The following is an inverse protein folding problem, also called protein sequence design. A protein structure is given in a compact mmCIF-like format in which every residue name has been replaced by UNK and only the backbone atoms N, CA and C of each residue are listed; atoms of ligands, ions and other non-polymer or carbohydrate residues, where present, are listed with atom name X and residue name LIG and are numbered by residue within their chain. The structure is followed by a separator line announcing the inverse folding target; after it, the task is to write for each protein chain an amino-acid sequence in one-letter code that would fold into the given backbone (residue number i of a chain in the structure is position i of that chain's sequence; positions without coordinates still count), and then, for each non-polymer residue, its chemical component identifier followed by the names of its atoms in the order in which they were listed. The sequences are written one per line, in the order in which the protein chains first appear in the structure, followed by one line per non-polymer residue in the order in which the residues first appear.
data_IF_907506401606
#
_entry.id   IF_907506401606
#
_cell.length_a   1.000
_cell.length_b   1.000
_cell.length_c   1.000
_cell.angle_alpha   90.00
_cell.angle_beta   90.00
_cell.angle_gamma   90.00
#
_symmetry.space_group_name_H-M   'P 1'
#
loop_
_entity.id
_entity.type
_entity.pdbx_description
1 polymer ?
#
# COMPACT_ATOMS: atom_id res chain seq x y z
N UNK A 1 2.68 -7.90 -24.16
CA UNK A 1 2.84 -6.08 -24.25
C UNK A 1 2.10 -5.17 -22.52
N UNK A 2 3.22 -4.88 -21.65
CA UNK A 2 2.34 -4.08 -20.50
C UNK A 2 1.82 -3.00 -20.96
N UNK A 3 1.07 -1.78 -20.19
CA UNK A 3 0.10 -0.31 -20.74
C UNK A 3 1.94 0.65 -20.80
N UNK A 4 1.39 1.58 -21.25
CA UNK A 4 2.65 2.89 -21.46
C UNK A 4 2.85 4.04 -20.55
N UNK A 5 3.63 3.88 -19.56
CA UNK A 5 3.77 5.05 -19.26
C UNK A 5 3.80 6.44 -19.90
N UNK A 6 3.07 7.40 -20.35
CA UNK A 6 2.61 8.33 -20.67
C UNK A 6 3.78 9.41 -20.21
N UNK A 7 4.64 9.93 -21.07
CA UNK A 7 5.49 10.88 -20.52
C UNK A 7 5.44 12.42 -21.54
N UNK A 8 6.45 13.64 -21.19
CA UNK A 8 6.51 14.62 -22.19
C UNK A 8 7.89 14.51 -22.30
N UNK A 9 8.72 14.92 -23.39
CA UNK A 9 9.34 15.38 -24.23
C UNK A 9 9.91 17.14 -23.43
N UNK A 10 10.92 17.64 -23.57
CA UNK A 10 11.36 18.97 -23.01
C UNK A 10 10.38 19.74 -24.06
N UNK A 11 9.77 19.88 -25.27
CA UNK A 11 9.94 19.95 -26.44
C UNK A 11 7.87 20.25 -26.71
N UNK A 12 7.16 19.81 -25.30
CA UNK A 12 5.68 19.72 -24.96
C UNK A 12 5.44 18.52 -25.50
N UNK A 13 6.01 17.60 -26.95
CA UNK A 13 5.33 16.48 -27.60
C UNK A 13 5.30 15.26 -26.43
N UNK A 14 4.76 14.66 -26.64
CA UNK A 14 3.99 13.48 -25.77
C UNK A 14 4.88 12.23 -26.12
N UNK A 15 5.36 11.15 -25.45
CA UNK A 15 6.10 9.53 -25.76
C UNK A 15 5.66 8.77 -25.19
N UNK A 16 5.54 7.30 -24.83
CA UNK A 16 4.81 6.35 -24.10
C UNK A 16 6.15 5.57 -24.03
N UNK A 17 6.67 5.48 -22.72
CA UNK A 17 7.99 3.94 -22.26
C UNK A 17 6.96 2.91 -21.57
N UNK A 18 7.56 1.46 -22.03
CA UNK A 18 7.28 0.61 -21.28
C UNK A 18 8.09 -0.59 -21.38
N UNK A 19 7.55 -1.76 -21.13
CA UNK A 19 7.78 -3.31 -21.73
C UNK A 19 7.19 -4.23 -22.64
N UNK A 20 7.77 -4.17 -23.60
CA UNK A 20 7.17 -5.99 -24.10
C UNK A 20 8.17 -7.21 -24.28
N UNK A 21 7.68 -8.63 -24.24
CA UNK A 21 7.98 -9.17 -24.43
C UNK A 21 8.47 -9.12 -26.13
N UNK A 22 9.88 -9.69 -26.48
CA UNK A 22 9.59 -9.48 -27.58
C UNK A 22 10.41 -11.43 -28.45
N UNK A 23 9.79 -11.93 -29.73
CA UNK A 23 10.01 -13.13 -30.19
C UNK A 23 11.06 -13.43 -30.83
N UNK A 24 11.91 -11.91 -31.11
CA UNK A 24 12.64 -11.19 -32.48
C UNK A 24 14.18 -11.95 -32.36
N UNK A 25 14.44 -13.22 -31.49
CA UNK A 25 15.37 -13.98 -31.54
C UNK A 25 15.48 -15.01 -30.28
N UNK A 26 15.80 -16.10 -31.18
CA UNK A 26 16.17 -17.85 -29.80
C UNK A 26 15.92 -17.15 -28.35
N UNK A 27 16.21 -16.25 -28.10
CA UNK A 27 15.93 -15.65 -26.72
C UNK A 27 14.47 -14.91 -26.89
N UNK A 28 13.44 -15.19 -25.61
CA UNK A 28 12.46 -15.04 -25.70
C UNK A 28 12.70 -13.83 -24.21
N UNK A 29 12.92 -12.42 -24.89
CA UNK A 29 13.70 -11.26 -23.87
C UNK A 29 12.92 -9.74 -23.44
N UNK A 30 12.52 -9.93 -22.27
CA UNK A 30 11.93 -8.79 -21.64
C UNK A 30 12.58 -7.36 -22.83
N UNK A 31 11.78 -6.67 -23.50
CA UNK A 31 12.31 -5.52 -23.80
C UNK A 31 11.94 -4.36 -23.25
N UNK A 32 12.68 -3.05 -23.31
CA UNK A 32 12.60 -1.97 -22.74
C UNK A 32 11.67 -1.16 -24.47
N UNK A 33 10.76 0.08 -24.22
CA UNK A 33 10.06 0.27 -25.67
C UNK A 33 9.88 1.56 -25.16
N UNK A 34 9.81 2.52 -26.14
CA UNK A 34 9.95 3.86 -26.46
C UNK A 34 9.09 4.33 -27.44
N UNK A 35 7.41 4.89 -27.72
CA UNK A 35 6.71 4.64 -28.30
C UNK A 35 6.71 6.29 -28.60
N UNK A 36 6.45 7.01 -29.80
CA UNK A 36 6.15 7.92 -30.14
C UNK A 36 4.67 7.87 -30.00
N UNK A 37 4.21 9.77 -29.70
CA UNK A 37 2.59 10.08 -29.38
C UNK A 37 1.84 9.63 -30.32
N UNK A 38 2.02 9.11 -31.66
CA UNK A 38 1.20 8.92 -33.17
C UNK A 38 0.93 7.19 -32.86
N UNK A 39 1.27 6.84 -31.76
CA UNK A 39 1.16 5.22 -32.08
C UNK A 39 0.30 4.59 -30.46
N UNK A 40 0.67 5.92 -29.72
CA UNK A 40 -0.07 5.85 -28.01
C UNK A 40 -1.51 4.96 -28.08
N UNK A 41 -2.35 5.15 -28.64
CA UNK A 41 -3.53 4.93 -28.70
C UNK A 41 -3.76 3.56 -29.52
N UNK A 42 -2.87 3.36 -30.51
CA UNK A 42 -2.80 1.63 -31.16
C UNK A 42 -2.09 0.86 -30.29
N UNK A 43 -0.85 1.16 -29.60
CA UNK A 43 -0.22 -0.10 -28.86
C UNK A 43 -0.92 0.02 -27.33
N UNK A 44 -1.43 -1.31 -26.62
CA UNK A 44 -2.20 -1.68 -26.09
C UNK A 44 -1.58 -2.66 -24.89
N UNK A 45 -1.84 -2.60 -23.82
CA UNK A 45 -1.67 -3.85 -22.91
C UNK A 45 -2.30 -5.57 -23.40
N UNK A 46 -1.83 -6.10 -23.20
CA UNK A 46 -2.33 -7.55 -23.35
C UNK A 46 -2.17 -8.04 -25.51
N UNK A 47 -1.82 -6.92 -25.79
CA UNK A 47 -1.83 -7.35 -27.52
C UNK A 47 -0.60 -7.54 -27.87
N UNK A 48 -0.28 -8.18 -29.48
CA UNK A 48 0.82 -8.15 -29.88
C UNK A 48 0.56 -7.76 -31.03
N UNK A 49 2.20 -7.54 -31.56
CA UNK A 49 2.29 -6.34 -32.41
C UNK A 49 3.44 -6.75 -33.62
N UNK A 50 2.94 -6.45 -34.41
CA UNK A 50 4.59 -6.70 -35.59
C UNK A 50 4.87 -5.55 -35.83
N UNK A 51 6.21 -4.87 -35.86
CA UNK A 51 7.26 -3.91 -35.89
C UNK A 51 7.74 -3.92 -37.03
N UNK A 52 7.89 -2.49 -37.91
CA UNK A 52 8.37 -2.38 -39.25
C UNK A 52 9.20 -1.32 -39.63
N UNK A 53 10.18 -0.58 -39.76
CA UNK A 53 11.42 0.33 -39.77
C UNK A 53 11.12 0.96 -38.02
N UNK A 54 11.38 0.53 -37.17
CA UNK A 54 11.72 1.07 -35.58
C UNK A 54 13.44 1.02 -35.24
N UNK A 55 13.41 1.52 -34.19
CA UNK A 55 15.06 1.51 -34.37
C UNK A 55 15.49 1.01 -32.92
N UNK A 56 16.71 0.46 -32.76
CA UNK A 56 17.07 0.49 -31.34
C UNK A 56 18.13 0.81 -30.67
N UNK A 57 17.77 1.46 -29.78
CA UNK A 57 19.39 2.13 -29.23
C UNK A 57 20.10 1.30 -28.51
N UNK A 58 21.03 2.13 -28.23
CA UNK A 58 22.23 1.32 -27.88
C UNK A 58 22.51 0.25 -26.23
N UNK A 59 21.33 0.86 -25.78
CA UNK A 59 21.00 -0.63 -24.47
C UNK A 59 20.11 -1.50 -24.78
N UNK A 60 19.32 -1.68 -26.29
CA UNK A 60 18.88 -2.81 -26.89
C UNK A 60 17.12 -2.17 -26.50
N UNK A 61 16.92 -0.86 -25.83
CA UNK A 61 15.48 -0.32 -26.51
C UNK A 61 14.93 -0.14 -27.53
N UNK A 62 14.01 -0.75 -27.91
CA UNK A 62 13.03 -0.57 -29.16
C UNK A 62 12.39 0.36 -29.23
N UNK A 63 12.87 1.99 -29.98
CA UNK A 63 11.97 2.92 -30.12
C UNK A 63 10.97 3.27 -31.80
N UNK A 64 9.86 3.59 -31.15
CA UNK A 64 8.75 2.81 -32.31
C UNK A 64 8.48 4.50 -32.67
N UNK A 65 9.37 4.87 -33.87
CA UNK A 65 9.53 6.24 -34.12
C UNK A 65 8.04 6.38 -34.95
N UNK A 66 8.26 7.74 -35.60
CA UNK A 66 6.78 8.51 -36.31
C UNK A 66 6.32 7.68 -37.33
N UNK A 67 7.79 7.30 -38.04
CA UNK A 67 7.47 6.26 -38.93
C UNK A 67 7.60 4.79 -39.26
N UNK A 68 7.58 4.41 -37.98
CA UNK A 68 7.75 2.41 -37.53
C UNK A 68 6.06 2.23 -38.06
N UNK A 69 6.14 0.97 -38.73
CA UNK A 69 4.66 0.64 -38.76
C UNK A 69 4.35 -0.33 -38.00
N UNK A 70 3.23 -0.13 -37.22
CA UNK A 70 2.66 -1.18 -36.32
C UNK A 70 1.58 -1.50 -36.70
N UNK A 71 1.66 -2.97 -36.97
CA UNK A 71 0.64 -4.24 -37.02
C UNK A 71 -0.06 -5.38 -36.41
N UNK A 72 -1.05 -4.86 -35.53
CA UNK A 72 -1.68 -6.09 -34.58
C UNK A 72 -1.36 -7.42 -35.64
N UNK A 73 -1.03 -8.13 -34.32
CA UNK A 73 -0.88 -9.74 -34.83
C UNK A 73 -1.84 -10.69 -33.96
N UNK A 74 -2.50 -11.70 -34.06
CA UNK A 74 -2.12 -12.99 -32.91
C UNK A 74 -0.64 -12.91 -31.90
N UNK A 75 -1.08 -13.64 -30.71
CA UNK A 75 0.11 -14.27 -30.27
C UNK A 75 0.89 -14.83 -31.07
N UNK A 76 2.56 -14.92 -30.83
CA UNK A 76 3.37 -16.06 -31.45
C UNK A 76 2.77 -17.33 -31.08
N UNK A 77 2.34 -18.46 -31.55
CA UNK A 77 2.58 -19.49 -31.22
C UNK A 77 3.61 -19.91 -30.20
N UNK A 78 4.66 -19.14 -30.70
CA UNK A 78 5.98 -19.58 -30.21
C UNK A 78 6.68 -19.18 -28.81
N UNK A 79 5.68 -18.09 -28.44
CA UNK A 79 6.13 -17.60 -27.33
C UNK A 79 5.86 -18.41 -26.22
N UNK A 80 6.38 -18.97 -24.96
CA UNK A 80 6.00 -19.58 -24.06
C UNK A 80 5.83 -18.67 -22.84
N UNK A 81 4.52 -19.74 -22.33
CA UNK A 81 3.96 -18.71 -21.84
C UNK A 81 3.90 -19.04 -20.45
N UNK A 82 5.40 -19.89 -19.71
CA UNK A 82 6.24 -19.47 -18.92
C UNK A 82 6.54 -17.81 -18.54
N UNK A 83 7.26 -17.68 -20.10
CA UNK A 83 7.57 -16.37 -19.89
C UNK A 83 6.87 -15.29 -20.00
N UNK A 84 5.62 -15.51 -20.56
CA UNK A 84 4.50 -14.30 -20.15
C UNK A 84 4.27 -14.20 -19.01
N UNK A 85 3.92 -15.28 -18.29
CA UNK A 85 3.57 -15.56 -16.71
C UNK A 85 4.20 -14.47 -16.20
N UNK A 86 5.58 -14.78 -16.30
CA UNK A 86 7.02 -14.18 -15.72
C UNK A 86 7.14 -13.03 -16.12
N UNK A 87 6.44 -12.37 -16.91
CA UNK A 87 6.13 -11.23 -17.50
C UNK A 87 4.88 -10.27 -17.12
N UNK A 88 3.87 -11.26 -16.43
CA UNK A 88 2.52 -10.17 -16.13
C UNK A 88 2.39 -10.42 -14.71
N UNK A 89 3.35 -11.50 -14.19
CA UNK A 89 3.13 -11.85 -12.38
C UNK A 89 4.69 -12.45 -12.15
N UNK A 90 5.61 -11.02 -11.73
CA UNK A 90 6.76 -12.32 -11.69
C UNK A 90 6.52 -12.69 -10.58
N UNK A 91 7.88 -13.30 -10.48
CA UNK A 91 7.68 -14.05 -9.17
C UNK A 91 8.16 -12.72 -7.75
N UNK A 92 7.88 -13.19 -6.41
CA UNK A 92 7.95 -12.65 -5.78
C UNK A 92 9.50 -13.11 -4.82
N UNK A 93 10.39 -12.18 -4.57
CA UNK A 93 12.14 -12.62 -4.08
C UNK A 93 11.55 -12.83 -2.58
N UNK A 94 12.28 -13.39 -2.30
CA UNK A 94 11.97 -14.33 -0.98
C UNK A 94 13.02 -13.41 0.28
N UNK A 95 14.32 -12.74 -0.31
CA UNK A 95 15.17 -11.51 0.18
C UNK A 95 15.30 -10.95 -0.67
N UNK A 96 15.48 -9.82 0.09
CA UNK A 96 15.55 -8.50 -0.69
C UNK A 96 17.61 -8.75 -0.86
N UNK A 97 18.01 -9.01 -0.12
CA UNK A 97 19.40 -8.92 -0.47
C UNK A 97 19.63 -9.48 -1.87
N UNK A 98 18.72 -10.77 -2.44
CA UNK A 98 19.01 -11.00 -3.35
C UNK A 98 19.15 -10.29 -4.90
N UNK A 99 18.64 -9.40 -4.56
CA UNK A 99 18.36 -7.93 -5.78
C UNK A 99 19.60 -7.43 -6.20
N UNK A 100 20.75 -7.34 -5.48
CA UNK A 100 21.97 -7.29 -5.57
C UNK A 100 22.57 -8.13 -6.69
N UNK A 101 22.55 -9.12 -6.66
CA UNK A 101 22.53 -10.36 -7.73
C UNK A 101 21.65 -10.71 -9.13
N UNK A 102 20.22 -10.17 -9.02
CA UNK A 102 19.62 -10.51 -10.53
C UNK A 102 20.36 -9.62 -11.55
N UNK A 103 19.20 -10.01 -12.50
CA UNK A 103 20.06 -9.03 -14.09
C UNK A 103 19.58 -7.58 -13.90
N UNK A 104 20.13 -6.72 -14.90
CA UNK A 104 19.35 -5.65 -15.06
C UNK A 104 18.40 -5.92 -15.91
N UNK A 105 17.25 -4.57 -15.50
CA UNK A 105 15.91 -4.67 -16.06
C UNK A 105 14.93 -6.48 -15.60
N UNK A 106 15.39 -7.47 -15.14
CA UNK A 106 14.94 -8.12 -14.71
C UNK A 106 13.44 -7.77 -13.76
N UNK A 107 12.09 -8.46 -14.49
CA UNK A 107 11.16 -8.19 -13.46
C UNK A 107 10.85 -8.96 -12.33
N UNK A 108 10.65 -8.55 -11.05
CA UNK A 108 10.24 -8.81 -9.93
C UNK A 108 9.28 -8.63 -9.11
N UNK A 109 8.81 -8.60 -8.19
CA UNK A 109 7.72 -8.67 -6.90
C UNK A 109 8.29 -8.68 -5.90
N UNK A 110 8.42 -7.75 -5.16
CA UNK A 110 8.97 -7.60 -3.40
C UNK A 110 7.60 -7.55 -2.32
N UNK A 111 8.47 -7.58 -1.36
CA UNK A 111 7.26 -7.65 0.19
C UNK A 111 8.70 -7.56 1.14
N UNK A 112 7.84 -6.29 1.48
CA UNK A 112 8.75 -5.41 2.66
C UNK A 112 8.25 -4.74 3.71
N UNK A 113 8.78 -4.72 4.60
CA UNK A 113 8.46 -3.19 5.67
C UNK A 113 8.96 -2.19 5.13
N UNK A 114 8.59 -1.15 4.97
CA UNK A 114 8.84 0.47 4.64
C UNK A 114 9.73 0.87 5.71
N UNK A 115 10.79 0.99 5.77
CA UNK A 115 11.77 1.71 6.54
C UNK A 115 11.95 2.78 6.61
N UNK A 116 11.87 3.74 5.38
CA UNK A 116 11.49 5.13 5.06
C UNK A 116 11.05 5.31 4.20
N UNK A 117 10.72 6.59 3.83
CA UNK A 117 9.66 6.90 2.81
C UNK A 117 10.02 8.25 2.16
N UNK A 118 10.77 8.69 1.09
CA UNK A 118 11.12 10.04 0.70
C UNK A 118 10.09 10.96 0.47
N UNK A 119 10.01 12.36 0.58
CA UNK A 119 9.39 12.98 -0.06
C UNK A 119 9.30 12.76 -1.75
N UNK A 120 8.44 13.77 -2.23
CA UNK A 120 7.74 13.65 -3.58
C UNK A 120 9.12 14.40 -4.55
N UNK A 121 9.60 14.02 -5.08
CA UNK A 121 10.55 14.79 -6.32
C UNK A 121 10.34 14.89 -7.52
N UNK A 122 10.05 16.41 -7.64
CA UNK A 122 9.26 16.52 -8.74
C UNK A 122 9.52 17.71 -9.95
N UNK A 123 9.65 17.39 -11.07
CA UNK A 123 9.80 18.51 -11.71
C UNK A 123 8.83 18.83 -13.07
N UNK A 124 9.43 19.51 -13.93
CA UNK A 124 8.07 19.54 -14.82
C UNK A 124 7.87 18.86 -15.81
N UNK A 125 8.46 17.55 -16.02
CA UNK A 125 8.68 16.22 -16.76
C UNK A 125 8.52 15.29 -15.89
N UNK A 126 8.58 15.03 -14.54
CA UNK A 126 8.55 13.60 -13.80
C UNK A 126 8.39 13.91 -12.58
N UNK A 127 7.19 13.24 -11.79
CA UNK A 127 7.03 12.84 -10.51
C UNK A 127 7.33 11.40 -9.68
N UNK A 128 8.04 11.49 -8.71
CA UNK A 128 8.25 9.92 -8.42
C UNK A 128 8.72 10.17 -6.63
N UNK A 129 8.44 8.97 -5.85
CA UNK A 129 8.86 9.11 -4.52
C UNK A 129 9.62 7.61 -4.51
N UNK A 130 10.95 7.73 -3.31
CA UNK A 130 11.55 6.66 -3.03
C UNK A 130 10.88 6.08 -1.78
N UNK A 131 10.49 4.54 -1.99
CA UNK A 131 10.21 3.83 -0.53
C UNK A 131 11.40 2.83 -0.26
N UNK A 132 11.83 2.90 0.58
CA UNK A 132 13.01 1.93 0.79
C UNK A 132 12.16 0.76 1.81
N UNK A 133 12.30 -0.64 1.46
CA UNK A 133 12.11 -2.01 1.89
C UNK A 133 13.10 -2.16 2.61
N UNK A 134 12.83 -3.13 3.37
CA UNK A 134 13.25 -3.56 4.93
C UNK A 134 12.91 -4.75 4.75
N UNK A 135 13.59 -6.35 4.99
CA UNK A 135 13.48 -7.19 5.35
C UNK A 135 13.67 -7.83 6.81
N UNK A 136 14.71 -6.92 7.38
CA UNK A 136 15.48 -7.47 8.61
C UNK A 136 16.86 -7.54 8.00
N UNK A 137 17.17 -8.15 7.11
CA UNK A 137 18.39 -8.27 6.91
C UNK A 137 19.36 -7.08 5.73
N UNK A 138 18.44 -6.95 5.01
CA UNK A 138 18.77 -6.24 3.69
C UNK A 138 18.13 -5.05 3.19
N UNK A 139 18.13 -3.62 3.20
CA UNK A 139 17.17 -3.10 2.16
C UNK A 139 17.28 -2.82 0.94
N UNK A 140 16.39 -2.14 0.51
CA UNK A 140 16.56 -2.22 -1.59
C UNK A 140 15.30 -0.68 -1.61
N UNK A 141 15.84 -0.05 -2.51
CA UNK A 141 14.98 1.22 -2.64
C UNK A 141 14.06 0.74 -3.79
N UNK A 142 12.56 1.29 -3.72
CA UNK A 142 11.88 1.51 -5.00
C UNK A 142 11.08 2.89 -5.12
N UNK A 143 11.49 3.06 -7.19
CA UNK A 143 11.40 4.30 -7.22
C UNK A 143 9.76 4.36 -7.76
N UNK A 144 8.91 4.95 -7.25
CA UNK A 144 7.62 4.55 -7.86
C UNK A 144 7.70 6.00 -8.80
N UNK A 145 7.02 6.00 -10.04
CA UNK A 145 7.01 7.28 -10.94
C UNK A 145 5.29 7.13 -11.16
N UNK A 146 5.23 8.93 -11.77
CA UNK A 146 3.86 9.32 -11.99
C UNK A 146 2.57 8.94 -10.96
N UNK A 147 1.49 8.58 -11.01
CA UNK A 147 0.71 8.77 -9.97
C UNK A 147 0.97 7.94 -8.85
N UNK A 148 1.96 6.65 -9.09
CA UNK A 148 2.61 5.70 -7.65
C UNK A 148 2.93 6.69 -6.95
N UNK A 149 3.80 7.72 -7.25
CA UNK A 149 4.30 8.69 -6.44
C UNK A 149 3.20 9.56 -5.51
N UNK A 150 2.32 9.34 -5.77
CA UNK A 150 0.70 10.57 -4.96
C UNK A 150 0.37 9.12 -4.09
N UNK A 151 0.75 7.51 -4.26
CA UNK A 151 0.55 6.30 -3.12
C UNK A 151 0.96 6.97 -1.81
N UNK A 152 -0.46 6.74 -0.84
CA UNK A 152 -0.22 6.78 0.97
C UNK A 152 0.77 5.32 1.10
N UNK A 153 1.99 5.75 1.08
CA UNK A 153 2.56 5.09 1.76
C UNK A 153 3.60 5.52 3.18
N UNK A 154 3.41 4.56 4.37
CA UNK A 154 4.22 5.03 5.46
C UNK A 154 4.82 3.94 6.35
N UNK A 155 5.93 4.73 6.50
CA UNK A 155 7.10 4.00 7.24
C UNK A 155 6.40 3.26 8.36
N UNK A 156 6.79 1.76 8.57
CA UNK A 156 6.49 0.79 9.62
C UNK A 156 5.77 -0.04 8.80
N UNK A 157 5.26 0.19 8.01
CA UNK A 157 3.95 -0.43 6.99
C UNK A 157 4.46 -1.95 6.36
N UNK A 158 3.93 -2.49 6.43
CA UNK A 158 4.13 -3.96 5.20
C UNK A 158 3.38 -4.12 3.97
N UNK A 159 4.44 -3.54 2.93
CA UNK A 159 3.37 -3.37 1.34
C UNK A 159 4.20 -4.52 0.66
N UNK A 160 3.23 -4.99 -0.31
CA UNK A 160 3.49 -5.73 -1.36
C UNK A 160 3.59 -5.04 -2.78
N UNK A 161 4.84 -4.97 -3.27
CA UNK A 161 4.79 -4.35 -4.87
C UNK A 161 5.21 -5.17 -5.84
N UNK A 162 4.35 -5.60 -6.49
CA UNK A 162 4.47 -6.37 -7.81
C UNK A 162 4.87 -5.87 -9.15
N UNK A 163 5.56 -6.59 -10.28
CA UNK A 163 6.03 -5.81 -11.49
C UNK A 163 6.67 -4.71 -12.00
N UNK A 164 7.60 -4.51 -10.74
CA UNK A 164 8.86 -3.73 -10.94
C UNK A 164 9.84 -4.60 -11.43
N UNK A 165 10.96 -3.74 -12.21
CA UNK A 165 11.75 -4.03 -12.62
C UNK A 165 13.63 -3.82 -11.83
N UNK A 166 14.40 -4.38 -11.79
CA UNK A 166 15.57 -4.13 -11.04
C UNK A 166 16.55 -2.93 -12.33
N UNK A 167 17.08 -1.99 -11.44
CA UNK A 167 18.05 -0.72 -12.22
C UNK A 167 19.46 -0.63 -11.81
N UNK A 168 20.38 -0.96 -12.12
CA UNK A 168 21.42 -0.52 -11.67
C UNK A 168 21.97 0.61 -12.38
N UNK A 169 22.56 1.51 -11.30
CA UNK A 169 22.59 3.01 -11.35
C UNK A 169 24.30 2.93 -10.75
N UNK A 170 25.11 3.28 -11.31
CA UNK A 170 26.37 3.90 -10.52
C UNK A 170 26.52 2.45 -9.11
N UNK A 171 26.67 1.15 -10.11
CA UNK A 171 27.01 0.08 -9.31
C UNK A 171 25.98 -0.35 -8.21
N UNK A 172 25.00 0.58 -8.14
CA UNK A 172 23.75 0.20 -7.12
C UNK A 172 22.88 -0.27 -7.72
N UNK A 173 21.74 -1.25 -7.10
CA UNK A 173 20.82 -1.58 -7.73
C UNK A 173 19.71 -1.45 -6.91
N UNK A 174 18.40 -0.82 -7.70
CA UNK A 174 17.53 -0.43 -6.95
C UNK A 174 16.27 -0.67 -7.95
N UNK A 175 15.20 -0.74 -7.30
CA UNK A 175 13.73 -1.20 -8.00
C UNK A 175 13.13 -0.03 -8.44
N UNK A 176 12.45 0.09 -10.44
CA UNK A 176 11.98 0.68 -10.60
C UNK A 176 10.52 0.04 -11.02
N UNK A 177 9.54 1.15 -10.88
CA UNK A 177 7.99 0.91 -11.26
C UNK A 177 7.68 1.00 -12.75
N UNK A 178 7.09 0.04 -13.25
CA UNK A 178 6.19 0.39 -14.38
C UNK A 178 4.61 0.59 -14.84
N UNK A 179 4.79 0.65 -15.85
CA UNK A 179 3.15 0.65 -16.35
C UNK A 179 2.07 -0.38 -15.34
N UNK A 180 2.73 -1.77 -15.13
CA UNK A 180 2.32 -3.03 -14.26
C UNK A 180 2.30 -2.69 -12.95
N UNK A 181 3.14 -1.42 -12.35
CA UNK A 181 3.49 -1.48 -11.02
C UNK A 181 1.96 -1.91 -10.18
N UNK A 182 2.04 -2.54 -8.78
CA UNK A 182 1.19 -2.38 -8.28
C UNK A 182 1.29 -2.34 -6.89
N UNK A 183 1.08 -1.48 -6.11
CA UNK A 183 0.96 -1.69 -4.39
C UNK A 183 0.22 -2.28 -3.83
N UNK A 184 0.37 -2.86 -2.98
CA UNK A 184 -0.83 -3.56 -1.87
C UNK A 184 0.15 -3.48 -0.39
N UNK A 185 -1.10 -2.57 0.08
CA UNK A 185 -0.50 -2.78 1.92
C UNK A 185 -1.09 -3.77 2.11
N UNK A 186 -0.36 -4.83 3.36
CA UNK A 186 -0.67 -6.26 3.68
C UNK A 186 -0.80 -5.72 5.06
N UNK A 187 -0.55 -4.51 6.08
CA UNK A 187 -0.85 -4.50 6.98
C UNK A 187 -2.49 -4.54 7.79
N UNK A 188 -2.81 -5.26 8.86
CA UNK A 188 -4.14 -5.62 9.18
C UNK A 188 -4.32 -4.64 10.09
N UNK A 189 -5.47 -3.60 10.00
CA UNK A 189 -6.32 -2.73 10.38
C UNK A 189 -6.56 -2.98 11.62
N UNK A 190 -5.65 -1.99 12.99
CA UNK A 190 -6.40 -2.67 14.20
C UNK A 190 -7.06 -1.37 14.76
N UNK A 191 -7.86 -1.74 15.40
CA UNK A 191 -8.90 -0.81 16.08
C UNK A 191 -8.00 -0.19 16.92
N UNK A 192 -8.28 1.12 17.67
CA UNK A 192 -7.66 1.81 18.79
C UNK A 192 -8.96 2.68 19.51
N UNK A 193 -8.64 2.61 20.73
CA UNK A 193 -9.33 4.16 21.36
C UNK A 193 -9.00 4.13 22.73
N UNK A 194 -8.89 5.41 23.28
CA UNK A 194 -8.13 5.95 24.40
C UNK A 194 -8.16 7.91 24.72
N UNK A 195 -7.91 8.44 25.52
CA UNK A 195 -7.44 9.56 25.79
C UNK A 195 -5.99 10.34 24.77
N UNK A 196 -6.31 11.14 24.34
CA UNK A 196 -5.18 12.04 23.62
C UNK A 196 -4.41 12.43 25.01
N UNK A 197 -3.47 12.06 24.98
CA UNK A 197 -1.98 12.74 26.10
C UNK A 197 -1.40 13.62 25.45
N UNK A 198 -1.18 13.73 24.31
CA UNK A 198 -0.63 14.59 23.35
C UNK A 198 -0.70 14.67 21.89
N UNK A 199 -0.21 15.64 21.24
CA UNK A 199 -0.46 16.05 19.90
C UNK A 199 0.59 16.56 19.21
N UNK A 200 0.86 16.30 17.98
CA UNK A 200 1.78 16.88 17.01
C UNK A 200 1.39 17.59 16.29
N UNK A 201 0.98 19.13 16.14
CA UNK A 201 0.87 19.49 14.58
C UNK A 201 1.80 20.24 13.73
N UNK A 202 3.01 19.90 13.47
CA UNK A 202 3.92 19.90 12.83
C UNK A 202 3.60 19.09 11.35
N UNK A 203 3.07 20.02 10.43
CA UNK A 203 2.53 19.61 9.18
C UNK A 203 3.85 18.65 8.72
N UNK A 204 5.28 18.25 9.46
CA UNK A 204 6.33 17.38 8.76
C UNK A 204 5.83 16.25 9.32
N UNK A 205 5.23 16.05 10.59
CA UNK A 205 5.82 14.83 11.49
C UNK A 205 4.49 15.23 12.35
N UNK A 206 2.85 14.93 11.90
CA UNK A 206 2.04 15.20 11.97
C UNK A 206 1.45 13.43 12.97
N UNK A 207 1.04 13.88 14.68
CA UNK A 207 1.16 12.66 15.58
C UNK A 207 -0.22 12.84 16.52
N UNK A 208 -0.38 11.78 17.00
CA UNK A 208 -0.80 11.95 18.72
C UNK A 208 -0.31 10.71 19.13
N UNK A 209 -0.58 11.17 20.55
CA UNK A 209 -0.08 10.02 21.60
C UNK A 209 -1.34 9.94 22.50
N UNK A 210 -1.66 8.36 22.99
CA UNK A 210 -2.41 7.42 22.96
C UNK A 210 -2.02 6.31 24.12
N UNK A 211 -2.38 6.47 25.30
CA UNK A 211 -1.84 4.99 25.85
C UNK A 211 -0.24 5.03 25.59
N UNK A 212 0.42 5.98 25.82
CA UNK A 212 1.63 5.71 25.66
C UNK A 212 2.49 5.13 24.32
N UNK A 213 1.61 5.56 23.30
CA UNK A 213 1.79 4.67 21.77
C UNK A 213 1.55 5.98 20.76
N UNK A 214 2.73 6.66 20.10
CA UNK A 214 2.80 7.73 19.05
C UNK A 214 2.41 6.95 18.10
N UNK A 215 1.00 7.41 17.69
CA UNK A 215 0.59 7.09 16.69
C UNK A 215 0.21 8.77 15.22
N UNK A 216 1.29 8.50 14.46
CA UNK A 216 1.09 9.29 13.30
C UNK A 216 -0.10 9.33 12.42
N UNK A 217 -0.56 10.53 12.38
CA UNK A 217 -1.85 10.72 11.38
C UNK A 217 -1.98 12.28 10.30
N UNK A 218 -2.61 12.16 9.27
CA UNK A 218 -2.63 13.28 8.52
C UNK A 218 -3.35 14.20 8.67
N UNK A 219 -2.95 16.07 8.35
CA UNK A 219 -3.39 17.48 9.08
C UNK A 219 -5.06 17.66 9.32
N UNK A 220 -5.65 16.64 7.88
CA UNK A 220 -7.28 16.34 8.19
C UNK A 220 -7.49 15.72 9.09
N UNK A 221 -6.94 14.28 9.48
CA UNK A 221 -7.62 13.91 10.71
C UNK A 221 -8.04 14.69 12.03
N UNK A 222 -6.32 15.25 12.27
CA UNK A 222 -6.45 16.30 13.70
C UNK A 222 -6.91 17.39 13.51
N UNK A 223 -7.35 17.89 11.94
CA UNK A 223 -8.19 19.22 12.05
C UNK A 223 -9.51 18.98 12.06
N UNK A 224 -9.98 17.62 12.36
CA UNK A 224 -11.55 16.97 12.57
C UNK A 224 -11.88 17.59 13.99
N UNK A 225 -10.87 16.50 14.95
CA UNK A 225 -10.88 16.21 16.01
C UNK A 225 -9.96 17.82 16.98
N UNK A 226 -9.17 18.58 16.46
CA UNK A 226 -8.66 19.88 17.05
C UNK A 226 -8.90 21.16 16.04
N UNK A 227 -9.85 21.78 15.83
CA UNK A 227 -9.88 22.56 14.49
C UNK A 227 -9.44 23.98 14.85
N UNK A 228 -8.84 24.56 14.10
CA UNK A 228 -7.72 25.40 14.28
C UNK A 228 -6.10 24.94 15.07
N UNK A 229 -6.22 24.08 15.31
CA UNK A 229 -4.81 23.23 15.38
C UNK A 229 -4.36 23.92 16.86
N UNK A 230 -5.21 23.36 17.50
CA UNK A 230 -5.13 23.61 19.06
C UNK A 230 -5.25 22.44 20.23
N UNK A 231 -4.40 22.28 20.92
CA UNK A 231 -4.55 21.19 21.80
C UNK A 231 -5.57 21.68 23.12
N UNK A 232 -6.30 20.46 23.08
CA UNK A 232 -7.61 20.65 24.08
C UNK A 232 -7.55 18.97 24.74
N UNK A 233 -7.79 19.61 25.95
CA UNK A 233 -7.21 18.00 27.08
C UNK A 233 -8.70 17.46 27.13
N UNK A 234 -8.46 15.85 27.31
CA UNK A 234 -9.64 14.59 27.59
C UNK A 234 -10.51 14.82 26.41
N UNK A 235 -9.91 14.76 25.66
CA UNK A 235 -10.25 14.37 24.05
C UNK A 235 -10.11 12.45 23.83
N UNK A 236 -11.47 12.11 24.08
CA UNK A 236 -11.56 10.64 23.93
C UNK A 236 -11.75 10.53 22.08
N UNK A 237 -11.12 9.64 21.87
CA UNK A 237 -11.29 8.98 20.34
C UNK A 237 -10.71 7.34 19.84
N UNK A 238 -11.39 7.13 18.58
CA UNK A 238 -11.49 5.90 18.55
C UNK A 238 -11.24 5.55 16.96
N UNK A 239 -10.68 4.99 16.41
CA UNK A 239 -10.28 4.52 15.11
C UNK A 239 -10.15 3.19 14.56
N UNK A 240 -9.33 2.93 13.45
CA UNK A 240 -8.25 2.06 12.73
C UNK A 240 -6.92 2.21 12.97
N UNK A 241 -5.93 1.98 12.97
CA UNK A 241 -4.38 1.93 12.56
C UNK A 241 -3.99 0.94 11.90
N UNK A 242 -2.94 1.01 11.18
CA UNK A 242 -2.15 0.09 10.75
C UNK A 242 -0.82 0.42 11.37
N UNK A 243 -0.26 -0.75 12.18
CA UNK A 243 0.75 -0.36 13.38
C UNK A 243 0.80 0.91 13.88
N UNK A 244 1.38 1.88 13.76
CA UNK A 244 1.40 2.76 14.24
C UNK A 244 0.86 4.23 13.50
N UNK A 245 0.32 3.80 12.60
CA UNK A 245 -0.79 4.83 11.42
C UNK A 245 -1.67 5.19 11.36
N UNK A 246 -2.62 5.72 11.82
CA UNK A 246 -4.04 6.11 11.93
C UNK A 246 -4.73 6.00 10.54
N UNK A 247 -5.20 5.32 10.40
CA UNK A 247 -6.21 5.16 8.77
C UNK A 247 -7.94 5.89 8.77
N UNK A 248 -8.48 6.05 10.07
CA UNK A 248 -9.34 6.82 10.47
C UNK A 248 -9.80 6.80 11.96
N UNK A 249 -9.60 8.38 12.70
CA UNK A 249 -9.55 8.91 13.57
C UNK A 249 -10.98 9.77 13.76
N UNK A 250 -11.63 9.07 15.01
CA UNK A 250 -13.03 10.06 15.26
C UNK A 250 -13.04 10.03 16.34
N UNK A 251 -13.70 11.34 17.30
CA UNK A 251 -14.23 11.43 18.41
C UNK A 251 -14.94 10.66 18.83
N UNK A 252 -15.08 10.20 20.05
CA UNK A 252 -15.62 8.99 20.84
C UNK A 252 -16.37 9.59 21.50
N UNK A 253 -17.63 9.89 20.93
CA UNK A 253 -18.55 10.39 22.12
C UNK A 253 -19.19 9.63 22.98
N UNK A 254 -19.51 8.69 22.98
CA UNK A 254 -20.01 8.05 23.67
C UNK A 254 -18.97 7.64 24.96
N UNK A 255 -17.71 7.29 24.69
CA UNK A 255 -16.36 7.20 26.04
C UNK A 255 -16.99 8.77 26.97
N UNK A 256 -17.37 10.28 26.47
CA UNK A 256 -17.34 10.97 27.14
C UNK A 256 -19.12 11.09 27.76
N UNK A 257 -19.64 10.10 27.65
CA UNK A 257 -21.58 10.09 27.89
C UNK A 257 -21.20 9.17 29.66
N UNK A 258 -19.91 8.35 29.49
CA UNK A 258 -19.95 7.23 30.53
C UNK A 258 -19.10 7.47 31.58
N UNK A 259 -18.05 8.72 31.32
CA UNK A 259 -17.49 9.45 31.86
C UNK A 259 -18.58 10.48 33.36
N UNK A 260 -18.99 11.04 32.36
CA UNK A 260 -20.32 12.10 32.83
C UNK A 260 -21.00 11.38 34.10
N UNK A 261 -21.31 10.63 33.67
CA UNK A 261 -22.42 9.20 34.33
C UNK A 261 -22.11 8.95 35.72
N UNK A 262 -20.47 8.35 35.54
CA UNK A 262 -20.09 8.28 37.06
C UNK A 262 -19.65 9.13 37.66
N UNK A 263 -19.48 10.45 37.37
CA UNK A 263 -18.91 11.51 37.79
C UNK A 263 -20.47 11.99 38.80
N UNK A 264 -21.45 11.60 38.39
CA UNK A 264 -23.04 12.26 38.96
C UNK A 264 -23.26 10.76 39.92
N UNK A 265 -22.86 9.84 39.98
CA UNK A 265 -23.00 8.96 40.72
C UNK A 265 -22.22 9.18 41.90
N UNK A 266 -20.83 9.21 41.96
CA UNK A 266 -20.17 9.46 43.19
C UNK A 266 -20.26 10.65 43.79
N UNK A 267 -21.32 12.00 43.42
CA UNK A 267 -21.77 12.80 44.33
C UNK A 267 -22.98 12.66 45.23
N UNK A 268 -23.88 11.29 45.24
CA UNK A 268 -25.23 11.06 45.44
C UNK A 268 -24.97 9.82 46.37
N UNK A 269 -23.99 9.68 47.02
CA UNK A 269 -23.75 8.18 48.27
C UNK A 269 -23.21 8.81 49.39
N UNK A 270 -23.36 9.88 49.97
CA UNK A 270 -23.26 9.50 51.91
C UNK A 270 -23.96 10.19 52.60
N UNK A 271 -25.27 9.79 52.95
CA UNK A 271 -26.20 10.22 53.78
C UNK A 271 -26.62 8.53 54.36
N UNK A 272 -25.45 8.06 55.52
CA UNK A 272 -26.08 7.46 56.53
C UNK A 272 -26.58 7.89 57.79
N UNK A 273 -27.64 7.51 58.41
CA UNK A 273 -28.07 7.66 59.55
C UNK A 273 -28.67 6.21 59.91
N UNK A 274 -28.37 5.21 61.33
CA UNK A 274 -28.18 4.14 61.80
C UNK A 274 -29.62 3.46 61.51
N UNK A 275 -28.81 1.86 61.60
CA UNK A 275 -29.82 0.82 62.40
C UNK A 275 -31.26 0.60 62.95
N UNK A 276 -31.49 0.17 62.31
CA UNK A 276 -32.76 -0.96 63.43
C UNK A 276 -32.39 -2.82 62.86
N UNK A 277 -32.05 -3.47 63.69
CA UNK A 277 -32.13 -4.90 64.14
C UNK A 277 -33.78 -5.43 63.68
N UNK A 278 -33.77 -6.34 62.21
CA UNK A 278 -34.36 -7.66 62.81
C UNK A 278 -34.25 -9.30 61.94
N UNK A 279 -34.30 -10.06 62.98
CA UNK A 279 -34.36 -11.22 62.78
C UNK A 279 -35.19 -12.02 61.26
N UNK A 280 -34.62 -13.01 60.57
CA UNK A 280 -35.98 -14.10 60.77
C UNK A 280 -35.54 -14.73 58.91
N UNK A 281 -35.00 -16.29 59.02
CA UNK A 281 -35.30 -17.51 58.48
C UNK A 281 -35.33 -17.63 57.03
N UNK A 282 -34.57 -18.75 57.11
CA UNK A 282 -34.90 -19.97 55.85
C UNK A 282 -35.36 -20.03 54.69
N UNK A 283 -35.07 -20.85 54.27
CA UNK A 283 -35.75 -21.85 53.10
C UNK A 283 -35.45 -20.86 51.45
N UNK A 284 -35.26 -21.89 50.37
CA UNK A 284 -35.18 -23.80 49.60
C UNK A 284 -34.66 -23.46 48.76
N UNK A 285 -34.49 -24.90 48.35
CA UNK A 285 -33.70 -24.91 47.17
C UNK A 285 -34.55 -25.33 46.27
N UNK A 286 -33.48 -24.99 44.61
CA UNK A 286 -33.80 -25.77 43.75
C UNK A 286 -32.93 -25.64 42.62
N UNK A 287 -32.22 -27.03 42.39
CA UNK A 287 -31.76 -27.50 41.28
C UNK A 287 -33.17 -27.38 39.96
N UNK A 288 -32.38 -27.25 38.86
CA UNK A 288 -33.13 -27.52 37.21
C UNK A 288 -31.56 -27.91 36.14
N UNK A 289 -31.15 -28.77 36.01
CA UNK A 289 -30.28 -29.09 35.01
C UNK A 289 -31.47 -29.23 34.00
N UNK A 290 -30.20 -29.20 32.75
CA UNK A 290 -30.48 -29.77 31.64
C UNK A 290 -29.86 -29.56 29.98
N UNK A 291 -29.04 -29.93 29.89
CA UNK A 291 -28.91 -30.12 28.78
C UNK A 291 -28.20 -29.77 27.21
N UNK A 292 -26.66 -29.83 26.84
CA UNK A 292 -26.76 -29.70 25.58
C UNK A 292 -27.77 -30.03 24.23
N UNK A 293 -27.31 -28.99 23.65
CA UNK A 293 -27.23 -29.43 22.01
C UNK A 293 -25.94 -29.08 21.66
N UNK A 294 -25.24 -30.04 20.72
CA UNK A 294 -24.14 -29.66 19.19
C UNK A 294 -25.01 -29.93 18.27
N UNK A 295 -24.89 -28.62 17.41
CA UNK A 295 -24.70 -29.34 16.27
C UNK A 295 -23.73 -28.44 14.90
N UNK A 296 -23.25 -29.52 14.51
CA UNK A 296 -22.24 -29.23 13.51
C UNK A 296 -22.16 -28.77 11.79
N UNK A 297 -21.64 -28.34 11.04
CA UNK A 297 -21.39 -28.21 9.99
C UNK A 297 -21.88 -27.07 9.45
N UNK A 298 -21.36 -26.17 8.04
CA UNK A 298 -20.84 -26.31 7.21
C UNK A 298 -19.55 -25.10 6.77
N UNK A 299 -18.47 -25.99 6.46
CA UNK A 299 -17.49 -25.12 5.55
C UNK A 299 -17.43 -25.16 4.45
N UNK A 300 -17.89 -24.74 2.73
CA UNK A 300 -17.28 -25.05 1.74
C UNK A 300 -17.44 -24.00 0.81
N UNK A 301 -16.34 -23.38 0.34
CA UNK A 301 -15.75 -23.21 -1.23
C UNK A 301 -16.61 -22.39 -1.71
N UNK A 302 -16.12 -21.31 -2.12
CA UNK A 302 -15.82 -20.08 -3.29
C UNK A 302 -15.13 -19.83 -3.84
N UNK A 303 -14.29 -20.40 -5.45
CA UNK A 303 -13.22 -19.78 -6.14
C UNK A 303 -13.72 -18.33 -6.76
N UNK A 304 -13.06 -17.38 -6.91
CA UNK A 304 -13.04 -16.24 -8.11
C UNK A 304 -12.01 -16.88 -9.21
N UNK A 305 -12.26 -16.87 -10.46
CA UNK A 305 -11.97 -16.16 -11.39
C UNK A 305 -10.69 -14.57 -11.44
#
# INVERSE_FOLDING_TARGET
MEDLLVRRYANGGMFGTGFALSSASSFKTVISIVVNEKHLQTIREGMSFILLKFATLQDGTVKIGQNTVVMHTKRPSTMDENVVRKFTNPPMVDELGRIASLDNKMRVSVKGEVSNVSGIIETNETKRKIVTLSDGNATVDVKLWGELASLRIFSGSVVEISCVHVDLYQGRRSLNSSASTKVKNIDVEDEFSGVIDGVSFDESNTSILINDEMLSCSTEQLSDIFPGGVFAENKHVKGRKRRSVITVLEEDVVAMVAEDVDKMVAVGGEDKLPEDELLGEDKEEKDIDNEAEVVTEDIDNLLFK
#
